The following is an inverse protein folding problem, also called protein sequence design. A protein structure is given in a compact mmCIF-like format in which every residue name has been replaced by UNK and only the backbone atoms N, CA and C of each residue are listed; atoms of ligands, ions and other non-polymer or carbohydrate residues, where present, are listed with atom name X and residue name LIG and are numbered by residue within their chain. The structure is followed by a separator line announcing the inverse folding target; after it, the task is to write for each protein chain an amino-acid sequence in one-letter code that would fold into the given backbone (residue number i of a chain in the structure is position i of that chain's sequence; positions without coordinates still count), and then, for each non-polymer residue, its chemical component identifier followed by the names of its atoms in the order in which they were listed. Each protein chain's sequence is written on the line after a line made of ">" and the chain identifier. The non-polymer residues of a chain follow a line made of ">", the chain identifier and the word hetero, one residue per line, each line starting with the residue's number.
data_IF_051593701023
#
_entry.id   IF_051593701023
#
_cell.length_a   1.000
_cell.length_b   1.000
_cell.length_c   1.000
_cell.angle_alpha   90.00
_cell.angle_beta   90.00
_cell.angle_gamma   90.00
#
_symmetry.space_group_name_H-M   'P 1'
#
loop_
_entity.id
_entity.type
_entity.pdbx_description
1 polymer ?
#
# COMPACT_ATOMS: atom_id res chain seq x y z
N UNK A 1 -2.19 -4.09 -39.02
CA UNK A 1 -0.58 -3.61 -38.55
C UNK A 1 -0.52 -2.06 -38.48
N UNK A 2 -1.14 -1.34 -38.95
CA UNK A 2 -0.59 0.06 -39.51
C UNK A 2 -1.52 1.00 -38.15
N UNK A 3 -2.10 0.94 -37.40
CA UNK A 3 -2.60 1.81 -36.29
C UNK A 3 -1.71 1.24 -35.00
N UNK A 4 -1.45 -0.12 -34.84
CA UNK A 4 0.03 -0.42 -33.63
C UNK A 4 0.68 0.69 -33.24
N UNK A 5 1.38 1.29 -34.20
CA UNK A 5 2.30 2.52 -33.94
C UNK A 5 1.54 3.64 -33.68
N UNK A 6 0.73 3.83 -34.19
CA UNK A 6 -0.19 5.23 -33.62
C UNK A 6 -1.06 5.12 -32.41
N UNK A 7 -1.49 4.09 -31.94
CA UNK A 7 -1.39 3.88 -30.61
C UNK A 7 -0.50 4.01 -29.37
N UNK A 8 0.55 3.21 -30.01
CA UNK A 8 1.51 3.31 -29.50
C UNK A 8 1.95 4.39 -28.92
N UNK A 9 2.13 5.74 -29.91
CA UNK A 9 2.47 7.32 -29.58
C UNK A 9 1.66 7.97 -28.85
N UNK A 10 0.40 7.59 -29.19
CA UNK A 10 -0.60 7.81 -28.36
C UNK A 10 -1.01 7.78 -26.81
N UNK A 11 -0.66 6.66 -26.62
CA UNK A 11 -0.58 6.30 -25.23
C UNK A 11 0.65 6.58 -24.40
N UNK A 12 1.97 6.01 -25.14
CA UNK A 12 3.23 6.81 -24.52
C UNK A 12 3.28 8.13 -24.15
N UNK A 13 2.72 8.95 -25.21
CA UNK A 13 2.53 10.48 -24.66
C UNK A 13 1.95 10.43 -23.34
N UNK A 14 0.83 10.15 -23.49
CA UNK A 14 -0.21 10.69 -22.22
C UNK A 14 0.55 9.63 -21.47
N UNK A 15 0.95 8.92 -21.09
CA UNK A 15 1.63 8.43 -19.79
C UNK A 15 2.77 9.15 -19.45
N UNK A 16 3.76 9.96 -20.53
CA UNK A 16 4.65 10.62 -20.13
C UNK A 16 3.80 12.37 -19.68
N UNK A 17 2.65 12.27 -19.88
CA UNK A 17 2.25 13.58 -19.25
C UNK A 17 1.26 13.38 -17.84
N UNK A 18 1.30 12.25 -17.81
CA UNK A 18 0.14 11.59 -16.56
C UNK A 18 1.33 10.86 -15.17
N UNK A 19 2.24 10.13 -15.66
CA UNK A 19 3.00 9.71 -14.69
C UNK A 19 4.13 10.34 -14.39
N UNK A 20 4.41 10.81 -13.05
CA UNK A 20 5.67 11.39 -12.72
C UNK A 20 6.14 10.32 -12.03
N UNK A 21 7.68 11.04 -12.07
CA UNK A 21 9.08 10.15 -11.43
C UNK A 21 8.49 9.31 -10.20
N UNK A 22 7.40 9.93 -9.20
CA UNK A 22 7.16 9.25 -7.87
C UNK A 22 6.20 8.38 -8.14
N UNK A 23 5.31 7.99 -8.92
CA UNK A 23 4.55 7.05 -9.60
C UNK A 23 5.45 6.02 -9.34
N UNK A 24 6.62 6.05 -10.19
CA UNK A 24 7.73 4.54 -10.77
C UNK A 24 8.26 4.39 -9.27
N UNK A 25 8.40 5.06 -8.15
CA UNK A 25 8.57 4.93 -7.28
C UNK A 25 7.66 3.35 -6.09
N UNK A 26 8.12 2.40 -6.11
CA UNK A 26 7.36 1.02 -5.18
C UNK A 26 7.22 2.06 -4.23
N UNK A 27 6.32 1.87 -3.40
CA UNK A 27 5.54 2.26 -2.28
C UNK A 27 4.50 1.15 -1.56
N UNK A 28 4.96 1.42 -0.34
CA UNK A 28 3.86 0.79 0.41
C UNK A 28 2.98 2.06 0.89
N UNK A 29 1.61 2.17 1.00
CA UNK A 29 0.71 2.70 1.72
C UNK A 29 0.52 2.25 3.10
N UNK A 30 0.67 3.20 3.96
CA UNK A 30 0.11 3.10 5.31
C UNK A 30 -1.20 3.95 6.21
N UNK A 31 -1.83 3.89 7.11
CA UNK A 31 -3.09 4.39 7.51
C UNK A 31 -1.89 5.02 8.64
N UNK A 32 -1.21 4.69 9.12
CA UNK A 32 -0.88 5.21 10.45
C UNK A 32 0.28 4.73 11.19
N UNK A 33 1.45 5.49 11.39
CA UNK A 33 2.72 4.81 12.17
C UNK A 33 2.23 4.36 13.71
N UNK A 34 2.32 3.22 14.52
CA UNK A 34 2.27 2.81 15.43
C UNK A 34 3.28 2.71 16.62
N UNK A 35 2.90 2.78 18.06
CA UNK A 35 3.99 2.57 19.07
C UNK A 35 3.79 0.98 19.90
N UNK A 36 4.37 0.76 20.55
CA UNK A 36 4.78 -0.45 21.03
C UNK A 36 3.42 -0.74 22.07
N UNK A 37 3.36 0.39 22.58
CA UNK A 37 1.89 0.17 23.45
C UNK A 37 1.02 0.20 23.05
N UNK A 38 0.53 0.65 21.66
CA UNK A 38 -0.45 0.76 21.29
C UNK A 38 -1.18 -0.53 20.21
N UNK A 39 -0.27 -1.58 20.32
CA UNK A 39 0.13 -3.15 19.57
C UNK A 39 -0.33 -4.03 20.94
N UNK A 40 -1.69 -3.46 21.12
CA UNK A 40 -2.01 -4.95 22.33
C UNK A 40 -3.45 -5.67 21.85
N UNK A 41 -4.12 -5.83 22.46
CA UNK A 41 -5.62 -7.02 21.97
C UNK A 41 -6.49 -6.20 22.32
N UNK A 42 -6.58 -4.97 23.45
CA UNK A 42 -7.72 -3.95 23.38
C UNK A 42 -8.01 -3.26 22.15
N UNK A 43 -6.69 -3.08 21.40
CA UNK A 43 -6.61 -2.00 20.04
C UNK A 43 -7.45 -3.06 19.27
N UNK A 44 -6.75 -4.20 19.17
CA UNK A 44 -7.26 -5.13 18.42
C UNK A 44 -8.79 -5.21 18.12
N UNK A 45 -9.43 -5.49 19.26
CA UNK A 45 -10.68 -5.50 19.73
C UNK A 45 -11.40 -4.47 19.09
N UNK A 46 -10.84 -3.25 19.60
CA UNK A 46 -11.63 -1.57 18.78
C UNK A 46 -11.11 -1.39 17.55
N UNK A 47 -10.51 -2.34 16.92
CA UNK A 47 -10.26 -2.20 15.45
C UNK A 47 -11.47 -3.30 14.61
N UNK A 48 -11.33 -4.54 15.12
CA UNK A 48 -12.54 -5.60 14.86
C UNK A 48 -13.64 -4.63 14.24
N UNK A 49 -14.23 -3.69 15.78
CA UNK A 49 -15.13 -3.18 15.35
C UNK A 49 -15.49 -2.52 14.04
N UNK A 50 -14.80 -1.96 13.45
CA UNK A 50 -14.66 -1.71 12.41
C UNK A 50 -15.10 -2.67 11.30
N UNK A 51 -15.28 -3.78 11.52
CA UNK A 51 -15.70 -4.30 10.28
C UNK A 51 -17.64 -4.29 9.56
N UNK A 52 -17.62 -4.36 8.83
CA UNK A 52 -16.70 -5.25 7.78
C UNK A 52 -16.10 -4.86 7.03
N UNK A 53 -15.03 -5.59 6.82
CA UNK A 53 -13.64 -4.62 5.58
C UNK A 53 -14.28 -5.29 4.41
N UNK A 54 -13.70 -4.91 2.99
CA UNK A 54 -13.72 -4.58 1.75
C UNK A 54 -13.22 -3.73 0.89
N UNK A 55 -13.77 -3.80 -0.22
CA UNK A 55 -13.58 -2.59 -1.23
C UNK A 55 -13.55 -1.14 -0.76
N UNK A 56 -14.90 -1.11 0.28
CA UNK A 56 -15.45 0.07 0.96
C UNK A 56 -14.97 0.78 2.41
N UNK A 57 -14.02 -0.35 3.01
CA UNK A 57 -13.53 -0.59 3.85
C UNK A 57 -12.10 -1.60 4.03
N UNK A 58 -11.17 -0.84 3.51
CA UNK A 58 -10.03 -1.58 3.78
C UNK A 58 -9.62 -2.10 5.04
N UNK A 59 -8.91 -3.04 5.61
CA UNK A 59 -8.41 -3.43 6.48
C UNK A 59 -7.32 -2.41 6.34
N UNK A 60 -7.09 -2.21 7.79
CA UNK A 60 -5.80 -0.90 7.73
C UNK A 60 -4.34 -1.75 8.04
N UNK A 61 -3.50 -0.81 6.99
CA UNK A 61 -2.25 -1.16 7.13
C UNK A 61 -0.80 -0.27 8.07
N UNK A 62 -0.59 -0.77 9.08
CA UNK A 62 0.23 0.53 9.79
C UNK A 62 1.94 0.28 9.60
N UNK A 63 2.12 1.18 10.08
CA UNK A 63 4.05 1.69 10.42
C UNK A 63 4.30 1.05 11.74
N UNK A 64 5.26 -0.22 11.78
CA UNK A 64 6.14 -0.29 12.75
C UNK A 64 7.47 0.24 12.65
N UNK A 65 8.41 1.18 12.95
CA UNK A 65 9.56 1.50 12.64
C UNK A 65 10.50 1.03 14.03
N UNK A 66 11.84 1.06 13.55
CA UNK A 66 12.93 0.78 14.70
C UNK A 66 13.05 -0.63 15.36
N UNK A 67 11.91 -1.60 14.61
CA UNK A 67 12.10 -2.83 14.73
C UNK A 67 13.36 -3.59 14.55
N UNK A 68 13.70 -4.44 15.93
CA UNK A 68 14.99 -5.61 15.50
C UNK A 68 14.37 -7.29 15.54
N UNK A 69 15.15 -7.63 14.39
CA UNK A 69 13.81 -8.77 13.77
C UNK A 69 15.41 -9.96 14.69
N UNK A 70 14.72 -10.62 15.75
CA UNK A 70 15.47 -11.55 16.55
C UNK A 70 15.74 -12.53 15.68
N UNK A 71 14.47 -13.39 14.98
CA UNK A 71 14.45 -14.49 14.64
C UNK A 71 13.52 -14.85 12.83
N UNK A 72 14.02 -15.57 12.35
CA UNK A 72 12.88 -15.63 11.15
C UNK A 72 13.39 -17.61 11.09
N UNK A 73 12.02 -17.73 11.05
CA UNK A 73 11.60 -19.01 10.92
C UNK A 73 11.07 -19.36 9.61
N UNK A 74 11.17 -20.08 8.66
CA UNK A 74 10.38 -20.74 7.54
C UNK A 74 9.57 -21.46 8.01
N UNK A 75 8.34 -22.05 7.91
CA UNK A 75 7.16 -22.79 8.21
C UNK A 75 7.25 -23.89 7.09
#
# INVERSE_FOLDING_TARGET
>A
MENIDKLRNIFESYCEDCITDEDIIKSVSVDTKIYDHEWNLETLADLEKLAPFGEGNQEPTFLLEDVVVDKIETV
#
